data_IF_235487632659
#
_entry.id   IF_235487632659
#
_cell.length_a   1.000
_cell.length_b   1.000
_cell.length_c   1.000
_cell.angle_alpha   90.00
_cell.angle_beta   90.00
_cell.angle_gamma   90.00
#
_symmetry.space_group_name_H-M   'P 1'
#
loop_
_entity.id
_entity.type
_entity.pdbx_description
1 polymer ?
#
# COMPACT_ATOMS: atom_id res chain seq x y z
N UNK A 1 -0.52 16.33 11.66
CA UNK A 1 0.34 17.89 12.19
C UNK A 1 1.25 17.51 13.40
N UNK A 2 2.37 18.46 13.31
CA UNK A 2 3.24 18.30 13.80
C UNK A 2 4.62 17.49 14.32
N UNK A 3 4.50 16.32 13.55
CA UNK A 3 4.69 14.76 14.10
C UNK A 3 6.31 15.02 13.90
N UNK A 4 6.98 14.67 15.27
CA UNK A 4 8.29 14.57 15.59
C UNK A 4 9.07 13.00 15.80
N UNK A 5 9.97 13.18 15.33
CA UNK A 5 10.62 11.84 15.41
C UNK A 5 11.98 12.03 15.62
N UNK A 6 12.83 11.53 16.68
CA UNK A 6 14.27 11.43 16.92
C UNK A 6 14.76 9.83 17.56
N UNK A 7 15.73 9.46 16.74
CA UNK A 7 16.86 8.34 17.22
C UNK A 7 17.92 8.77 17.65
N UNK A 8 18.47 7.78 18.38
CA UNK A 8 19.86 8.31 18.67
C UNK A 8 20.56 9.10 18.28
N UNK A 9 21.44 10.09 18.47
CA UNK A 9 21.76 10.91 17.60
C UNK A 9 21.33 11.86 16.52
N UNK A 10 19.99 11.54 16.22
CA UNK A 10 19.61 12.16 14.80
C UNK A 10 18.01 12.34 14.85
N UNK A 11 17.43 13.90 15.42
CA UNK A 11 16.27 14.49 14.63
C UNK A 11 15.46 14.01 13.14
N UNK A 12 14.80 12.89 13.28
CA UNK A 12 14.19 12.69 11.39
C UNK A 12 13.11 13.21 11.07
N UNK A 13 12.09 13.92 12.32
CA UNK A 13 11.04 14.83 11.61
C UNK A 13 11.07 15.55 12.90
N UNK A 14 10.66 17.08 12.44
CA UNK A 14 10.35 18.36 13.14
C UNK A 14 9.71 19.08 12.72
N UNK A 15 8.61 18.73 13.58
CA UNK A 15 7.25 19.08 13.40
C UNK A 15 6.43 19.02 11.99
N UNK A 16 6.58 17.93 11.59
CA UNK A 16 6.28 17.85 9.86
C UNK A 16 4.65 17.90 9.86
N UNK A 17 4.49 18.56 9.19
CA UNK A 17 3.02 18.10 8.68
C UNK A 17 2.92 18.01 7.09
N UNK A 18 1.63 17.02 7.04
CA UNK A 18 1.52 16.55 5.59
C UNK A 18 -0.19 15.89 6.15
N UNK A 19 -0.74 16.23 4.70
CA UNK A 19 -2.03 16.24 4.36
C UNK A 19 -2.20 15.36 3.61
N UNK A 20 -3.60 14.51 2.75
CA UNK A 20 -3.83 13.92 1.99
C UNK A 20 -5.32 13.81 1.89
N UNK A 21 -6.32 14.07 0.51
CA UNK A 21 -7.32 13.97 0.77
C UNK A 21 -7.53 12.96 -0.19
N UNK A 22 -9.16 12.50 -0.01
CA UNK A 22 -9.92 11.26 -0.89
C UNK A 22 -9.41 11.44 -2.30
N UNK A 23 -9.33 10.71 -2.74
CA UNK A 23 -9.11 10.66 -4.27
C UNK A 23 -7.68 11.43 -4.39
N UNK A 24 -7.09 12.17 -3.70
CA UNK A 24 -5.84 12.78 -4.37
C UNK A 24 -4.56 11.84 -4.69
N UNK A 25 -3.93 12.06 -5.16
CA UNK A 25 -2.43 11.34 -5.50
C UNK A 25 -1.60 12.40 -5.15
N UNK A 26 -0.61 12.45 -4.00
CA UNK A 26 0.31 12.85 -3.20
C UNK A 26 1.40 12.52 -3.31
N UNK A 27 2.45 13.36 -4.67
CA UNK A 27 3.93 12.99 -4.40
C UNK A 27 4.73 13.39 -3.43
N UNK A 28 5.45 12.22 -2.84
CA UNK A 28 6.18 12.18 -1.46
C UNK A 28 7.63 12.78 -2.29
N UNK A 29 8.64 13.57 -2.64
CA UNK A 29 9.33 13.85 -2.89
C UNK A 29 10.43 13.97 -2.04
N UNK A 30 11.91 13.54 -2.08
CA UNK A 30 13.09 14.37 -0.83
C UNK A 30 14.37 13.54 -1.33
N UNK A 31 15.77 13.96 -0.66
CA UNK A 31 16.55 13.09 -0.87
C UNK A 31 16.80 11.99 0.13
N UNK A 32 17.61 11.30 -0.37
CA UNK A 32 17.77 10.05 0.95
C UNK A 32 18.35 10.47 2.52
N UNK A 33 17.79 10.48 3.89
CA UNK A 33 17.40 10.74 4.72
C UNK A 33 16.85 11.75 4.80
N UNK A 34 15.64 12.42 3.91
CA UNK A 34 14.88 13.77 4.13
C UNK A 34 14.16 12.97 5.15
N UNK A 35 13.33 11.87 5.95
CA UNK A 35 13.07 11.72 6.56
C UNK A 35 11.38 10.66 5.99
N UNK A 36 11.35 10.87 4.68
CA UNK A 36 10.77 10.64 3.87
C UNK A 36 9.76 9.36 4.60
N UNK A 37 10.54 7.69 4.60
CA UNK A 37 10.43 6.62 5.52
C UNK A 37 10.00 6.30 6.28
N UNK A 38 10.79 7.53 7.38
CA UNK A 38 9.91 7.67 9.12
C UNK A 38 8.75 8.30 9.24
N UNK A 39 8.37 9.17 8.09
CA UNK A 39 7.14 9.62 8.26
C UNK A 39 6.24 8.52 7.65
N UNK A 40 6.71 7.79 7.01
CA UNK A 40 5.42 6.40 6.25
C UNK A 40 5.70 4.86 7.50
N UNK A 41 6.71 5.39 7.78
CA UNK A 41 6.33 4.41 9.21
C UNK A 41 5.71 4.60 10.42
N UNK A 42 5.76 5.52 10.36
CA UNK A 42 4.95 6.78 11.74
C UNK A 42 3.41 6.38 11.08
N UNK A 43 3.33 6.79 9.89
CA UNK A 43 1.68 6.80 9.66
C UNK A 43 1.30 5.29 9.44
N UNK A 44 1.61 4.18 9.05
CA UNK A 44 1.93 2.94 8.97
C UNK A 44 2.22 1.67 10.38
N UNK A 45 1.99 3.01 11.64
CA UNK A 45 2.44 2.38 12.51
C UNK A 45 3.52 1.36 13.00
N UNK A 46 4.34 1.52 12.12
CA UNK A 46 5.47 0.92 12.66
C UNK A 46 6.99 1.31 13.55
N UNK A 47 6.23 2.76 13.43
CA UNK A 47 6.66 3.64 14.66
C UNK A 47 5.94 4.90 15.23
N UNK A 48 6.10 4.58 16.30
CA UNK A 48 5.77 5.71 16.96
C UNK A 48 5.77 7.12 17.02
N UNK A 49 5.07 8.20 16.69
CA UNK A 49 5.95 9.55 17.25
C UNK A 49 5.79 9.97 18.37
N UNK A 50 6.87 11.09 18.40
CA UNK A 50 7.07 11.44 19.73
C UNK A 50 6.27 12.75 20.39
N UNK A 51 5.71 13.21 19.31
CA UNK A 51 4.65 14.62 19.75
C UNK A 51 4.47 14.53 18.35
N UNK A 52 2.95 15.50 18.31
CA UNK A 52 2.12 15.82 17.06
C UNK A 52 1.25 15.20 17.13
N UNK A 53 -0.02 14.74 15.90
CA UNK A 53 -1.44 14.16 16.21
C UNK A 53 -1.48 13.87 14.43
N UNK A 54 -2.00 12.62 14.76
CA UNK A 54 -2.71 12.06 13.14
C UNK A 54 -4.15 11.75 13.33
N UNK A 55 -5.26 12.78 12.08
CA UNK A 55 -5.94 12.70 12.09
C UNK A 55 -6.45 11.96 10.45
N UNK A 56 -7.58 11.32 10.75
CA UNK A 56 -8.47 10.17 9.20
C UNK A 56 -9.72 11.12 9.59
N UNK A 57 -10.27 11.70 8.40
CA UNK A 57 -11.39 11.97 8.24
C UNK A 57 -11.97 13.42 9.86
N UNK A 58 -11.02 13.93 10.18
CA UNK A 58 -10.86 15.35 10.73
C UNK A 58 -10.86 14.58 12.24
N UNK A 59 -11.04 13.41 12.71
CA UNK A 59 -10.95 12.66 13.94
C UNK A 59 -9.69 11.85 14.22
N UNK A 60 -9.14 12.21 15.55
CA UNK A 60 -7.62 12.04 16.10
C UNK A 60 -7.64 10.62 16.10
N UNK A 61 -6.53 9.84 15.47
CA UNK A 61 -6.69 8.47 15.52
C UNK A 61 -5.26 8.01 15.85
N UNK A 62 -5.38 6.92 16.74
CA UNK A 62 -4.04 6.17 17.05
C UNK A 62 -3.11 4.97 16.10
N UNK A 63 -2.10 4.61 16.07
CA UNK A 63 -1.88 3.51 15.34
C UNK A 63 -0.80 2.98 15.80
N UNK A 64 -1.07 2.36 16.54
CA UNK A 64 -0.01 1.90 17.59
C UNK A 64 0.91 0.80 16.81
N UNK A 65 0.55 -0.23 15.87
CA UNK A 65 0.50 -1.29 15.32
C UNK A 65 0.48 -1.38 13.48
N UNK A 66 1.30 -1.70 12.79
CA UNK A 66 0.55 -1.77 11.34
C UNK A 66 -0.74 -2.30 11.06
N UNK A 67 -0.94 -3.67 12.33
CA UNK A 67 -2.31 -3.82 11.77
C UNK A 67 -3.85 -2.63 11.99
N UNK A 68 -3.10 -2.08 12.96
CA UNK A 68 -4.51 -0.76 13.33
C UNK A 68 -4.50 -0.15 12.19
N UNK A 69 -3.38 0.38 11.56
CA UNK A 69 -3.17 1.03 10.52
C UNK A 69 -4.15 0.76 9.14
N UNK A 70 -3.81 -1.06 9.10
CA UNK A 70 -4.71 -1.80 7.97
C UNK A 70 -6.27 -1.52 8.58
N UNK A 71 -6.73 -1.65 9.65
CA UNK A 71 -7.86 -1.81 10.26
C UNK A 71 -8.44 -0.38 9.75
N UNK A 72 -7.51 0.96 9.81
CA UNK A 72 -8.15 1.99 9.28
C UNK A 72 -8.32 2.49 8.07
N UNK A 73 -7.74 1.42 7.37
CA UNK A 73 -7.71 1.44 6.01
C UNK A 73 -6.59 2.13 5.48
N UNK A 74 -5.56 2.08 5.85
CA UNK A 74 -4.18 2.74 5.51
C UNK A 74 -2.98 1.35 5.24
N UNK A 75 -2.84 1.13 3.79
CA UNK A 75 -2.03 -0.14 3.25
C UNK A 75 -0.84 0.86 2.71
N UNK A 76 0.47 0.21 2.66
CA UNK A 76 1.79 0.11 2.01
C UNK A 76 2.02 -0.72 1.14
N UNK A 77 2.72 -0.25 -0.06
CA UNK A 77 3.12 -1.44 -0.64
C UNK A 77 4.41 -0.69 -0.79
N UNK A 78 5.53 -1.18 -0.27
CA UNK A 78 7.41 -1.15 -0.40
C UNK A 78 7.86 -1.73 -1.31
N UNK A 79 8.87 -0.63 -1.73
CA UNK A 79 9.92 -0.78 -3.06
C UNK A 79 10.24 -2.90 -3.09
N UNK A 80 10.38 -3.14 -2.38
CA UNK A 80 10.73 -4.72 -2.33
C UNK A 80 9.27 -5.69 -2.06
N UNK A 81 9.45 -6.09 -2.70
CA UNK A 81 8.27 -7.38 -2.76
C UNK A 81 7.94 -8.28 -1.91
N UNK A 82 7.01 -8.08 -1.44
CA UNK A 82 6.83 -9.62 -0.01
C UNK A 82 6.05 -10.54 -0.06
N UNK A 83 5.92 -11.24 -1.71
CA UNK A 83 5.26 -11.92 -1.77
C UNK A 83 5.65 -13.31 -1.51
N UNK A 84 5.10 -14.61 -1.14
CA UNK A 84 5.24 -16.03 -1.16
C UNK A 84 5.08 -16.40 -2.72
N UNK A 85 6.59 -16.72 -3.20
CA UNK A 85 6.69 -16.89 -4.47
C UNK A 85 6.13 -18.67 -4.81
N UNK A 86 6.33 -19.16 -3.76
CA UNK A 86 5.26 -20.70 -4.04
C UNK A 86 3.74 -20.69 -3.49
N UNK A 87 3.07 -19.83 -3.25
CA UNK A 87 1.85 -19.77 -3.36
C UNK A 87 1.34 -18.47 -4.08
N UNK A 88 0.30 -19.03 -4.51
CA UNK A 88 -1.06 -18.35 -5.96
C UNK A 88 -1.09 -17.14 -4.96
N UNK A 89 -1.51 -16.60 -6.22
CA UNK A 89 -1.79 -15.26 -6.07
C UNK A 89 -3.34 -14.51 -5.22
N UNK A 90 -4.19 -15.85 -5.20
CA UNK A 90 -4.86 -15.48 -3.95
C UNK A 90 -4.23 -15.84 -2.75
N UNK A 91 -4.23 -16.65 -2.44
CA UNK A 91 -3.26 -17.26 -1.53
C UNK A 91 -2.39 -15.93 -0.44
N UNK A 92 -1.35 -15.21 -1.62
CA UNK A 92 -0.95 -14.44 -0.88
C UNK A 92 -1.63 -12.93 -1.09
N UNK A 93 -2.68 -12.56 -1.71
CA UNK A 93 -3.76 -11.72 -1.42
C UNK A 93 -4.36 -11.41 0.12
N UNK A 94 -4.69 -12.81 0.43
CA UNK A 94 -5.36 -13.51 2.11
C UNK A 94 -4.42 -13.53 2.72
N UNK A 95 -3.38 -14.17 2.95
CA UNK A 95 -2.56 -14.62 3.50
C UNK A 95 -3.07 -13.76 5.05
N UNK A 96 -2.98 -14.74 6.34
CA UNK A 96 -2.87 -14.68 7.41
C UNK A 96 -4.80 -14.20 7.63
N UNK A 97 -6.00 -13.94 6.78
CA UNK A 97 -7.20 -13.55 6.42
C UNK A 97 -7.78 -14.35 5.79
N UNK A 98 -7.22 -15.97 5.16
CA UNK A 98 -8.32 -16.50 4.36
C UNK A 98 -9.79 -16.68 4.77
N UNK A 99 -10.30 -16.36 4.07
CA UNK A 99 -12.09 -16.51 3.82
C UNK A 99 -12.69 -17.91 4.60
N UNK A 100 -13.14 -18.19 5.89
CA UNK A 100 -13.25 -19.57 6.35
C UNK A 100 -14.98 -19.88 6.06
N UNK A 101 -15.10 -21.14 6.03
CA UNK A 101 -16.32 -22.11 6.18
C UNK A 101 -16.57 -22.83 7.44
N UNK A 102 -17.66 -23.80 7.91
CA UNK A 102 -17.54 -24.57 8.48
C UNK A 102 -17.51 -23.98 9.62
N UNK A 103 -17.95 -23.08 10.21
CA UNK A 103 -18.19 -22.33 11.42
C UNK A 103 -16.39 -21.98 12.59
N UNK A 104 -15.40 -21.72 10.62
CA UNK A 104 -14.20 -21.11 11.01
C UNK A 104 -13.69 -22.14 10.79
N UNK A 105 -13.45 -23.21 10.63
CA UNK A 105 -12.38 -24.62 10.75
C UNK A 105 -11.55 -24.76 9.63
N UNK A 106 -12.34 -24.51 8.23
CA UNK A 106 -11.84 -24.76 7.03
C UNK A 106 -11.58 -23.54 6.09
N UNK A 107 -10.57 -23.25 5.56
CA UNK A 107 -10.36 -22.36 4.62
C UNK A 107 -11.63 -22.39 3.13
N UNK A 108 -11.96 -21.35 3.17
CA UNK A 108 -13.14 -21.16 1.82
C UNK A 108 -11.97 -20.57 0.51
N UNK A 109 -11.45 -22.14 0.17
CA UNK A 109 -10.77 -21.33 -1.37
C UNK A 109 -11.54 -20.61 -2.10
N UNK A 110 -12.47 -21.44 -2.56
CA UNK A 110 -13.32 -20.74 -3.68
C UNK A 110 -14.18 -19.53 -3.39
N UNK A 111 -14.35 -19.23 -1.99
CA UNK A 111 -14.72 -17.45 -1.41
C UNK A 111 -13.35 -16.89 -1.80
N UNK A 112 -12.09 -17.45 -1.63
CA UNK A 112 -11.16 -17.03 -1.69
C UNK A 112 -10.48 -16.16 -3.36
N UNK A 113 -10.91 -17.25 -4.28
CA UNK A 113 -10.81 -17.27 -5.17
C UNK A 113 -11.31 -16.38 -6.01
N UNK A 114 -12.26 -16.11 -5.83
CA UNK A 114 -13.91 -15.24 -6.19
C UNK A 114 -13.05 -13.70 -5.86
N UNK A 115 -13.00 -13.83 -4.40
CA UNK A 115 -12.51 -12.19 -3.80
C UNK A 115 -11.30 -11.58 -4.54
N UNK A 116 -10.21 -12.36 -4.71
CA UNK A 116 -9.24 -12.31 -5.75
C UNK A 116 -9.48 -11.80 -7.18
N UNK A 117 -10.28 -12.74 -7.74
CA UNK A 117 -10.72 -12.35 -8.88
C UNK A 117 -11.80 -11.03 -9.26
N UNK A 118 -12.54 -10.77 -8.12
CA UNK A 118 -13.08 -9.19 -8.09
C UNK A 118 -11.90 -8.19 -7.92
N UNK A 119 -10.85 -8.33 -6.91
CA UNK A 119 -10.02 -7.22 -7.25
C UNK A 119 -9.15 -7.26 -8.31
N UNK A 120 -8.77 -8.34 -9.00
CA UNK A 120 -8.52 -8.47 -10.40
C UNK A 120 -9.06 -7.54 -11.45
N UNK A 121 -10.31 -8.24 -11.27
CA UNK A 121 -11.49 -7.11 -12.51
C UNK A 121 -11.30 -5.73 -12.06
N UNK A 122 -11.49 -5.13 -10.89
CA UNK A 122 -11.53 -3.84 -10.01
C UNK A 122 -10.57 -2.97 -10.53
N UNK A 123 -9.30 -3.71 -10.80
CA UNK A 123 -8.05 -3.46 -11.56
C UNK A 123 -7.96 -3.48 -12.98
N UNK A 124 -8.86 -3.68 -13.44
CA UNK A 124 -8.65 -3.70 -14.91
C UNK A 124 -7.38 -4.93 -15.02
N UNK A 125 -7.06 -5.77 -14.49
CA UNK A 125 -6.10 -6.82 -14.73
C UNK A 125 -6.26 -8.17 -14.79
N UNK A 126 -5.43 -8.99 -16.24
CA UNK A 126 -6.08 -10.24 -16.20
C UNK A 126 -5.07 -10.83 -15.73
N UNK A 127 -4.95 -11.26 -13.98
CA UNK A 127 -4.33 -12.23 -13.59
C UNK A 127 -5.38 -13.59 -13.32
N UNK A 128 -4.69 -14.82 -13.39
CA UNK A 128 -5.30 -15.84 -12.76
C UNK A 128 -5.21 -15.96 -11.52
N UNK A 129 -6.26 -15.83 -10.51
CA UNK A 129 -6.32 -15.99 -9.31
C UNK A 129 -5.22 -17.27 -8.49
N UNK A 130 -5.64 -18.39 -9.28
CA UNK A 130 -4.60 -19.84 -8.89
C UNK A 130 -2.62 -19.71 -9.56
N UNK A 131 -2.33 -18.67 -9.88
CA UNK A 131 -1.44 -18.89 -10.87
C UNK A 131 -0.55 -18.80 -9.19
N UNK A 132 0.97 -19.38 -9.45
CA UNK A 132 2.16 -19.57 -8.58
C UNK A 132 2.33 -18.04 -8.75
N UNK A 133 2.90 -17.12 -7.38
CA UNK A 133 3.23 -15.63 -8.15
C UNK A 133 5.03 -15.57 -8.10
N UNK A 134 5.75 -16.78 -7.70
CA UNK A 134 6.39 -17.14 -8.55
C UNK A 134 7.11 -17.58 -9.90
N UNK A 135 6.05 -17.90 -10.52
CA UNK A 135 6.22 -17.77 -12.25
C UNK A 135 5.70 -16.51 -12.52
N UNK A 136 5.05 -15.55 -12.42
CA UNK A 136 4.93 -13.95 -12.63
C UNK A 136 6.28 -13.22 -12.86
N UNK A 137 5.81 -12.23 -13.86
CA UNK A 137 6.86 -11.15 -13.67
C UNK A 137 6.93 -10.37 -12.81
N UNK A 138 8.03 -9.50 -12.26
CA UNK A 138 7.92 -8.67 -11.33
C UNK A 138 6.54 -7.67 -11.32
N UNK A 139 6.83 -7.06 -12.58
CA UNK A 139 5.26 -5.63 -12.97
C UNK A 139 3.95 -7.12 -12.36
N UNK A 140 3.97 -8.05 -12.36
CA UNK A 140 2.65 -9.09 -12.12
C UNK A 140 2.41 -9.53 -10.72
N UNK A 141 3.60 -9.30 -10.22
CA UNK A 141 3.91 -9.51 -8.52
C UNK A 141 3.40 -8.24 -8.15
N UNK A 142 3.84 -6.92 -8.95
CA UNK A 142 3.65 -6.15 -8.58
C UNK A 142 2.24 -5.57 -8.40
N UNK A 143 1.50 -5.95 -9.03
CA UNK A 143 -0.07 -5.82 -9.49
C UNK A 143 -0.55 -6.62 -8.23
N UNK A 144 -0.57 -7.74 -7.93
CA UNK A 144 -0.84 -8.56 -6.84
C UNK A 144 -0.45 -8.46 -5.75
N UNK A 145 0.87 -7.29 -5.66
CA UNK A 145 0.33 -6.35 -4.33
C UNK A 145 -0.24 -5.40 -4.05
N UNK A 146 -0.48 -4.72 -4.88
CA UNK A 146 -1.65 -4.09 -5.06
C UNK A 146 -2.78 -3.97 -4.66
N UNK A 147 -3.31 -5.72 -5.46
CA UNK A 147 -5.02 -6.27 -5.10
C UNK A 147 -4.62 -6.52 -3.32
N UNK A 148 -3.45 -7.11 -2.84
CA UNK A 148 -3.12 -7.44 -1.38
C UNK A 148 -3.30 -5.94 -0.84
N UNK A 149 -3.12 -5.10 -1.14
CA UNK A 149 -3.28 -3.55 -0.28
C UNK A 149 -4.99 -3.05 -0.42
N UNK A 150 -5.17 -3.63 -1.71
CA UNK A 150 -6.57 -3.15 -1.76
C UNK A 150 -7.81 -3.96 -1.02
N UNK A 151 -7.02 -5.11 -0.50
CA UNK A 151 -8.00 -6.31 -0.05
C UNK A 151 -7.92 -5.78 1.15
N UNK A 152 -7.61 -4.81 1.75
CA UNK A 152 -7.99 -4.52 3.19
C UNK A 152 -8.78 -2.95 3.46
N UNK A 153 -9.53 -3.01 1.62
CA UNK A 153 -10.48 -1.48 1.70
C UNK A 153 -9.90 -0.66 2.15
N UNK A 154 -8.30 -0.34 1.52
CA UNK A 154 -7.87 1.00 1.65
C UNK A 154 -8.59 1.62 1.00
N UNK A 155 -8.55 2.92 1.95
CA UNK A 155 -8.92 3.95 1.68
C UNK A 155 -7.50 5.17 1.45
N UNK A 156 -6.63 4.83 2.34
CA UNK A 156 -4.99 5.60 1.93
C UNK A 156 -4.02 4.20 1.81
N UNK A 157 -3.69 4.25 0.41
CA UNK A 157 -2.38 3.77 -0.66
C UNK A 157 -1.28 4.17 -0.21
N UNK A 158 -0.07 3.94 0.43
CA UNK A 158 1.21 4.53 0.06
C UNK A 158 1.96 3.49 -0.77
N UNK A 159 2.63 3.88 -2.09
CA UNK A 159 3.22 3.19 -2.48
C UNK A 159 4.92 3.85 -2.68
N UNK A 160 6.05 3.17 -2.52
CA UNK A 160 6.97 3.41 -2.09
C UNK A 160 8.25 2.85 -3.23
N UNK A 161 8.63 3.83 -4.18
CA UNK A 161 9.38 4.10 -5.62
C UNK A 161 8.55 2.31 -6.27
N UNK A 162 7.26 2.25 -6.77
CA UNK A 162 6.68 1.44 -7.00
C UNK A 162 7.13 1.00 -8.60
N UNK A 163 7.90 2.34 -9.23
CA UNK A 163 8.14 2.10 -10.50
C UNK A 163 9.73 1.54 -10.61
N UNK A 164 10.11 0.94 -9.74
CA UNK A 164 11.99 0.93 -9.83
C UNK A 164 12.63 -0.14 -10.72
N UNK A 165 11.38 -1.55 -10.52
CA UNK A 165 11.65 -2.54 -11.07
C UNK A 165 10.88 -2.87 -12.52
N UNK A 166 10.05 -1.77 -13.23
CA UNK A 166 9.08 -1.77 -14.61
C UNK A 166 9.63 -1.33 -15.35
N UNK A 167 9.63 -1.25 -16.44
CA UNK A 167 9.61 -0.93 -17.89
C UNK A 167 8.58 0.32 -18.24
N UNK A 168 8.61 0.94 -19.28
CA UNK A 168 7.73 1.97 -19.47
C UNK A 168 6.11 1.81 -19.39
N UNK A 169 6.02 0.91 -20.38
CA UNK A 169 4.60 0.18 -20.59
C UNK A 169 4.07 -0.16 -19.09
N UNK A 170 4.92 -0.57 -18.82
CA UNK A 170 4.31 -1.31 -17.02
C UNK A 170 3.88 0.07 -16.45
N UNK A 171 4.96 0.98 -16.45
CA UNK A 171 4.67 2.18 -15.40
C UNK A 171 3.43 3.27 -15.96
N UNK A 172 3.08 3.09 -17.45
CA UNK A 172 2.20 3.63 -17.91
C UNK A 172 0.80 3.25 -17.20
N UNK A 173 0.70 1.75 -17.24
CA UNK A 173 -0.47 0.61 -16.74
C UNK A 173 -0.44 0.87 -15.28
N UNK A 174 0.39 1.18 -14.54
CA UNK A 174 0.63 1.19 -12.77
C UNK A 174 -0.14 2.65 -13.04
N UNK A 175 0.16 3.87 -13.73
CA UNK A 175 -0.53 4.61 -13.30
C UNK A 175 -2.06 4.87 -13.86
N UNK A 176 -2.43 4.18 -14.85
CA UNK A 176 -3.68 4.21 -15.10
C UNK A 176 -4.65 3.05 -13.76
N UNK A 177 -4.05 2.27 -13.19
CA UNK A 177 -3.99 1.81 -12.28
C UNK A 177 -4.73 2.80 -11.06
N UNK A 178 -3.54 3.75 -10.65
CA UNK A 178 -3.32 4.60 -9.61
C UNK A 178 -4.94 5.63 -10.09
N UNK A 179 -4.94 6.36 -11.32
CA UNK A 179 -6.16 7.28 -11.67
C UNK A 179 -7.49 6.39 -11.23
N UNK A 180 -7.49 5.32 -12.01
CA UNK A 180 -8.52 4.65 -11.40
C UNK A 180 -8.67 4.36 -9.67
N UNK A 181 -7.84 4.47 -8.83
CA UNK A 181 -8.15 4.40 -7.36
C UNK A 181 -8.36 5.77 -6.92
N UNK A 182 -7.60 6.50 -7.58
CA UNK A 182 -8.24 8.43 -7.76
C UNK A 182 -9.60 8.40 -7.84
N UNK A 183 -10.50 7.97 -8.91
CA UNK A 183 -11.31 7.91 -9.12
C UNK A 183 -12.53 7.30 -8.10
N UNK A 184 -12.11 5.98 -7.68
CA UNK A 184 -12.76 5.56 -6.51
C UNK A 184 -12.70 6.25 -5.00
N UNK A 185 -12.18 7.08 -4.92
CA UNK A 185 -11.72 7.84 -3.57
C UNK A 185 -10.59 7.17 -3.37
N UNK A 186 -9.61 6.49 -3.17
CA UNK A 186 -8.68 6.38 -2.69
C UNK A 186 -7.42 7.32 -2.77
N UNK A 187 -7.36 8.05 -1.57
CA UNK A 187 -5.75 8.87 -1.38
C UNK A 187 -4.60 7.98 -1.95
N UNK A 188 -3.70 8.45 -2.11
CA UNK A 188 -2.60 7.82 -2.94
C UNK A 188 -1.48 8.72 -2.54
N UNK A 189 -0.52 8.07 -1.63
CA UNK A 189 0.70 8.76 -1.43
C UNK A 189 1.79 8.43 -2.49
N UNK A 190 2.55 8.77 -3.20
CA UNK A 190 3.43 8.17 -3.95
C UNK A 190 4.99 9.05 -3.68
N UNK A 191 5.71 7.99 -3.25
CA UNK A 191 7.37 8.45 -2.98
C UNK A 191 7.78 8.13 -4.78
N UNK A 192 8.45 9.00 -4.86
CA UNK A 192 9.67 8.67 -6.04
C UNK A 192 10.68 9.97 -5.84
N UNK A 193 12.10 9.79 -6.60
CA UNK A 193 12.94 10.22 -6.57
C UNK A 193 12.87 10.95 -7.83
N UNK A 194 12.01 10.27 -9.05
CA UNK A 194 11.92 10.46 -10.66
C UNK A 194 10.90 11.90 -10.63
N UNK A 195 11.63 12.91 -11.28
CA UNK A 195 11.01 14.15 -11.04
C UNK A 195 9.61 13.93 -12.87
N UNK A 196 10.13 12.65 -13.36
CA UNK A 196 9.40 12.50 -14.52
C UNK A 196 8.23 11.96 -14.68
N UNK A 197 8.13 11.25 -13.57
CA UNK A 197 6.60 10.91 -12.67
C UNK A 197 6.05 11.98 -12.07
N UNK A 198 6.61 12.57 -11.45
CA UNK A 198 5.38 13.63 -10.20
C UNK A 198 4.58 14.83 -11.64
N UNK A 199 5.38 14.57 -12.71
CA UNK A 199 4.34 15.11 -13.78
C UNK A 199 3.54 14.97 -14.38
N UNK A 200 3.11 13.42 -14.27
CA UNK A 200 2.18 12.72 -15.02
C UNK A 200 0.53 12.67 -13.99
#
# INVERSE_FOLDING_TARGET
SGIEKSFPGVKALRGVQFDLMAGEVRALMGENGAGKSTLMKIITGVYQSDAGEMRLDGMPVSVPDPRAAQNLGISIIHQELFLMSHLTAAQNIFIGREPRKGMGWFVDEKKMRADAAALFRRMKVDIDPDVEVGTLTVARQQLVEIAKALSYNSRVLIMDEPTSALNETEVEHLFAIIDDLKRQGVGVVYITHKMDEVKR
#
